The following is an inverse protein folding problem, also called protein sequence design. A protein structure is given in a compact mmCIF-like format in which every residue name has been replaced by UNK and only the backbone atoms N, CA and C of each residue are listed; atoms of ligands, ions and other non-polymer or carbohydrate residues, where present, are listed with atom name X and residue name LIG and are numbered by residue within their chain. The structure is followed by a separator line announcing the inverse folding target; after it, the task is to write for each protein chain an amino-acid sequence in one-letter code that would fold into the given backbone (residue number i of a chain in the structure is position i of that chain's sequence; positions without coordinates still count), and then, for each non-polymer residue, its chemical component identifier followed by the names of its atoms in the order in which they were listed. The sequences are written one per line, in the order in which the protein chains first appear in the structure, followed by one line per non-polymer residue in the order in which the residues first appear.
data_IF_981185986684
#
_entry.id   IF_981185986684
#
_cell.length_a   1.000
_cell.length_b   1.000
_cell.length_c   1.000
_cell.angle_alpha   90.00
_cell.angle_beta   90.00
_cell.angle_gamma   90.00
#
_symmetry.space_group_name_H-M   'P 1'
#
loop_
_entity.id
_entity.type
_entity.pdbx_description
1 polymer ?
#
# COMPACT_ATOMS: atom_id res chain seq x y z
N UNK A 1 13.40 2.34 21.11
CA UNK A 1 11.93 3.61 21.17
C UNK A 1 11.09 3.73 19.82
N UNK A 2 12.40 5.17 19.51
CA UNK A 2 11.89 6.01 18.13
C UNK A 2 11.34 5.27 17.54
N UNK A 3 12.05 3.72 16.73
CA UNK A 3 12.02 3.34 15.69
C UNK A 3 10.40 2.57 15.99
N UNK A 4 10.15 2.12 17.31
CA UNK A 4 9.24 1.20 17.64
C UNK A 4 7.59 2.61 17.72
N UNK A 5 8.19 3.46 17.75
CA UNK A 5 6.76 4.72 17.86
C UNK A 5 6.34 5.18 16.83
N UNK A 6 7.55 5.08 16.45
CA UNK A 6 7.31 5.35 14.03
C UNK A 6 6.55 4.58 13.79
N UNK A 7 6.82 3.36 13.52
CA UNK A 7 6.49 2.07 13.24
C UNK A 7 4.68 1.70 13.93
N UNK A 8 4.39 1.94 14.98
CA UNK A 8 3.23 1.60 15.58
C UNK A 8 2.54 3.14 15.48
N UNK A 9 2.74 4.23 15.50
CA UNK A 9 2.06 5.39 14.69
C UNK A 9 1.26 5.24 13.52
N UNK A 10 2.22 4.53 12.61
CA UNK A 10 2.28 4.29 11.14
C UNK A 10 0.92 3.51 10.64
N UNK A 11 1.36 2.49 11.95
CA UNK A 11 0.09 1.05 11.66
C UNK A 11 -1.09 1.29 12.62
N UNK A 12 -1.01 1.82 13.49
CA UNK A 12 -2.34 2.85 14.50
C UNK A 12 -2.87 3.44 13.14
N UNK A 13 -2.20 4.68 12.60
CA UNK A 13 -2.93 5.40 12.11
C UNK A 13 -3.80 5.04 10.69
N UNK A 14 -3.09 4.06 10.02
CA UNK A 14 -4.04 3.09 9.31
C UNK A 14 -4.99 2.34 9.47
N UNK A 15 -5.06 1.66 10.96
CA UNK A 15 -5.52 1.34 11.21
C UNK A 15 -6.91 1.90 11.86
N UNK A 16 -6.98 2.92 12.07
CA UNK A 16 -7.74 4.04 12.54
C UNK A 16 -8.46 4.64 11.39
N UNK A 17 -7.72 4.95 10.57
CA UNK A 17 -8.51 5.64 9.14
C UNK A 17 -9.71 4.40 8.56
N UNK A 18 -9.00 3.26 8.53
CA UNK A 18 -10.00 1.95 7.82
C UNK A 18 -11.26 1.57 8.65
N UNK A 19 -10.75 2.08 10.04
CA UNK A 19 -12.32 1.61 10.84
C UNK A 19 -13.21 3.13 10.93
N UNK A 20 -12.45 4.09 11.09
CA UNK A 20 -12.91 5.26 10.28
C UNK A 20 -13.87 6.02 8.69
N UNK A 21 -13.17 4.99 8.05
CA UNK A 21 -14.05 4.93 6.87
C UNK A 21 -14.99 2.88 6.65
N UNK A 22 -15.02 2.76 7.60
CA UNK A 22 -16.55 1.76 7.51
C UNK A 22 -15.90 0.08 7.19
N UNK A 23 -14.41 0.18 6.74
CA UNK A 23 -13.61 -1.31 6.32
C UNK A 23 -13.93 -2.55 7.43
N UNK A 24 -13.96 -1.66 8.93
CA UNK A 24 -14.11 -2.99 9.77
C UNK A 24 -14.81 -2.51 11.16
N UNK A 25 -15.95 -1.18 10.86
CA UNK A 25 -16.69 -0.54 11.41
C UNK A 25 -18.25 -1.67 11.89
N UNK A 26 -19.08 -1.24 12.23
CA UNK A 26 -20.36 -2.27 11.85
C UNK A 26 -21.09 -1.88 10.76
N UNK A 27 -21.74 -3.30 10.91
CA UNK A 27 -22.16 -3.86 9.52
C UNK A 27 -22.81 -3.00 8.26
N UNK A 28 -23.61 -1.78 8.64
CA UNK A 28 -24.71 -0.55 8.18
C UNK A 28 -23.50 0.10 7.34
N UNK A 29 -22.51 0.81 8.02
CA UNK A 29 -21.53 1.12 7.50
C UNK A 29 -20.37 1.04 6.50
N UNK A 30 -20.17 -0.53 6.93
CA UNK A 30 -19.72 -1.21 5.72
C UNK A 30 -20.69 -1.55 4.28
N UNK A 31 -21.55 -1.99 4.69
CA UNK A 31 -22.47 -1.69 3.61
C UNK A 31 -22.73 -0.76 2.76
N UNK A 32 -22.45 0.27 3.21
CA UNK A 32 -22.68 1.90 2.20
C UNK A 32 -21.33 2.28 2.04
N UNK A 33 -20.47 1.88 2.60
CA UNK A 33 -19.05 1.46 1.88
C UNK A 33 -19.06 0.69 0.55
N UNK A 34 -19.20 -0.51 0.67
CA UNK A 34 -19.64 -1.21 -0.44
C UNK A 34 -20.66 -0.38 -1.62
N UNK A 35 -21.52 0.06 -1.64
CA UNK A 35 -22.09 1.01 -2.76
C UNK A 35 -21.24 2.07 -2.98
N UNK A 36 -21.02 2.84 -2.44
CA UNK A 36 -20.06 3.91 -2.78
C UNK A 36 -19.07 3.51 -3.59
N UNK A 37 -18.18 2.37 -3.19
CA UNK A 37 -17.36 1.31 -4.26
C UNK A 37 -17.93 1.26 -5.74
N UNK A 38 -19.06 0.35 -5.04
CA UNK A 38 -19.96 -0.48 -6.64
C UNK A 38 -20.27 1.00 -7.54
N UNK A 39 -20.78 1.94 -6.99
CA UNK A 39 -20.94 3.83 -7.67
C UNK A 39 -19.58 4.25 -8.43
N UNK A 40 -18.47 4.03 -7.76
CA UNK A 40 -17.28 4.84 -7.94
C UNK A 40 -16.62 3.56 -9.14
N UNK A 41 -16.89 2.18 -9.31
CA UNK A 41 -16.80 1.53 -10.14
C UNK A 41 -17.76 1.29 -11.45
N UNK A 42 -18.85 1.86 -11.28
CA UNK A 42 -19.95 1.95 -11.84
C UNK A 42 -20.05 2.08 -13.54
N UNK A 43 -19.15 2.66 -14.45
CA UNK A 43 -19.36 2.43 -15.52
C UNK A 43 -18.88 0.60 -15.85
N UNK A 44 -17.65 0.11 -15.04
CA UNK A 44 -17.23 -1.12 -15.28
C UNK A 44 -18.25 -1.93 -14.75
N UNK A 45 -18.67 -2.16 -13.79
CA UNK A 45 -19.53 -2.72 -13.02
C UNK A 45 -21.03 -2.84 -13.78
N UNK A 46 -21.13 -2.08 -14.12
CA UNK A 46 -22.63 -1.76 -14.78
C UNK A 46 -22.82 -2.99 -16.04
N UNK A 47 -21.66 -2.81 -16.90
CA UNK A 47 -21.81 -3.87 -17.78
C UNK A 47 -21.47 -4.98 -17.40
N UNK A 48 -21.01 -5.41 -16.59
CA UNK A 48 -20.69 -6.67 -15.59
C UNK A 48 -22.01 -7.20 -15.26
N UNK A 49 -22.65 -6.21 -14.84
CA UNK A 49 -24.27 -6.44 -14.00
C UNK A 49 -25.23 -6.68 -14.53
N UNK A 50 -25.04 -6.30 -16.13
CA UNK A 50 -25.68 -6.55 -16.88
C UNK A 50 -25.70 -7.87 -18.01
N UNK A 51 -24.32 -8.17 -17.84
CA UNK A 51 -23.99 -9.87 -18.44
C UNK A 51 -24.10 -11.14 -17.71
N UNK A 52 -24.01 -10.45 -16.29
CA UNK A 52 -24.06 -11.57 -15.13
C UNK A 52 -25.07 -10.80 -14.07
N UNK A 53 -26.31 -11.05 -13.80
CA UNK A 53 -27.06 -10.78 -12.79
C UNK A 53 -26.08 -11.84 -11.79
N UNK A 54 -25.34 -11.13 -10.97
CA UNK A 54 -24.73 -11.22 -9.68
C UNK A 54 -25.79 -10.97 -8.62
N UNK A 55 -26.61 -12.58 -8.25
CA UNK A 55 -26.84 -12.73 -6.47
C UNK A 55 -25.39 -13.86 -5.95
N UNK A 56 -25.15 -12.48 -4.98
CA UNK A 56 -23.85 -13.10 -4.18
C UNK A 56 -24.10 -14.16 -3.83
N UNK A 57 -23.29 -15.33 -4.57
CA UNK A 57 -23.64 -17.02 -4.33
C UNK A 57 -24.01 -17.12 -3.08
N UNK A 58 -24.61 -18.28 -1.96
CA UNK A 58 -24.03 -18.25 -0.50
C UNK A 58 -22.65 -19.12 -0.36
N UNK A 59 -22.22 -18.63 0.65
CA UNK A 59 -20.87 -18.81 1.28
C UNK A 59 -20.39 -20.69 0.46
N UNK A 60 -19.26 -20.65 0.25
CA UNK A 60 -19.20 -22.18 -0.58
C UNK A 60 -19.44 -22.91 0.41
N UNK A 61 -20.07 -23.95 0.79
CA UNK A 61 -20.34 -25.47 1.25
C UNK A 61 -19.62 -26.02 1.55
N UNK A 62 -18.40 -26.21 0.66
CA UNK A 62 -17.51 -27.00 0.77
C UNK A 62 -16.05 -26.36 1.71
N UNK A 63 -16.33 -27.24 2.31
CA UNK A 63 -15.11 -26.96 3.89
C UNK A 63 -14.02 -26.63 3.50
N UNK A 64 -13.18 -26.66 2.37
CA UNK A 64 -12.11 -26.85 1.84
C UNK A 64 -11.81 -25.08 1.03
N UNK A 65 -13.12 -24.71 0.27
CA UNK A 65 -13.14 -23.78 -0.31
C UNK A 65 -13.24 -22.14 0.78
N UNK A 66 -14.27 -22.65 1.22
CA UNK A 66 -14.44 -21.60 2.97
C UNK A 66 -13.01 -21.64 3.49
N UNK A 67 -12.12 -22.91 3.64
CA UNK A 67 -10.72 -23.14 4.51
C UNK A 67 -10.15 -21.89 3.31
N UNK A 68 -9.84 -22.12 2.57
CA UNK A 68 -9.26 -21.32 1.46
C UNK A 68 -9.36 -19.71 1.15
N UNK A 69 -10.64 -19.75 1.16
CA UNK A 69 -10.89 -17.91 1.42
C UNK A 69 -10.34 -17.41 3.24
N UNK A 70 -11.00 -18.21 3.61
CA UNK A 70 -9.95 -17.81 5.40
C UNK A 70 -8.75 -17.36 5.25
N UNK A 71 -7.87 -18.51 4.41
CA UNK A 71 -6.64 -19.08 4.51
C UNK A 71 -6.00 -17.29 4.13
N UNK A 72 -6.60 -17.35 2.60
CA UNK A 72 -5.99 -16.19 1.47
C UNK A 72 -6.54 -14.45 2.39
N UNK A 73 -7.43 -14.77 3.03
CA UNK A 73 -8.11 -13.21 3.40
C UNK A 73 -6.97 -13.16 4.73
N UNK A 74 -6.58 -14.02 5.53
CA UNK A 74 -5.92 -14.21 6.84
C UNK A 74 -4.34 -13.64 6.04
N UNK A 75 -4.13 -13.99 5.47
CA UNK A 75 -2.81 -14.38 4.64
C UNK A 75 -2.29 -12.61 3.80
N UNK A 76 -3.55 -11.87 3.62
CA UNK A 76 -3.53 -10.31 3.04
C UNK A 76 -3.72 -10.21 3.90
N UNK A 77 -3.69 -9.61 5.34
CA UNK A 77 -4.27 -8.90 6.33
C UNK A 77 -2.81 -8.72 6.96
N UNK A 78 -2.03 -10.00 7.35
CA UNK A 78 -0.78 -10.28 7.74
C UNK A 78 0.60 -9.61 6.98
N UNK A 79 0.11 -9.95 5.20
CA UNK A 79 1.01 -9.45 4.58
C UNK A 79 0.85 -7.48 4.43
N UNK A 80 -0.23 -6.99 4.13
CA UNK A 80 -0.18 -5.62 4.61
C UNK A 80 0.27 -5.15 5.60
N UNK A 81 -0.35 -5.08 7.07
CA UNK A 81 0.26 -5.25 7.84
C UNK A 81 1.82 -5.27 8.20
N UNK A 82 2.51 -6.13 7.64
CA UNK A 82 4.04 -6.25 7.32
C UNK A 82 4.66 -5.19 6.48
N UNK A 83 3.78 -5.32 5.48
CA UNK A 83 4.34 -4.38 4.42
C UNK A 83 4.11 -2.74 5.38
N UNK A 84 2.84 -2.57 5.87
CA UNK A 84 3.25 -1.50 6.55
C UNK A 84 4.05 -0.80 7.64
N UNK A 85 4.39 -1.86 8.66
CA UNK A 85 6.11 -1.83 9.44
C UNK A 85 6.92 -1.88 8.76
N UNK A 86 6.92 -1.92 7.86
CA UNK A 86 8.29 -1.91 6.89
C UNK A 86 8.49 -0.87 6.34
N UNK A 87 7.29 -0.36 5.76
CA UNK A 87 7.25 1.09 4.70
C UNK A 87 8.46 2.01 5.81
N UNK A 88 8.59 2.17 6.52
CA UNK A 88 9.63 3.62 6.72
C UNK A 88 10.53 2.91 6.90
N UNK A 89 11.17 1.62 6.43
CA UNK A 89 12.33 0.98 6.73
C UNK A 89 12.81 1.91 4.61
N UNK A 90 12.17 0.82 4.36
CA UNK A 90 11.74 0.49 2.76
C UNK A 90 11.89 2.45 2.06
N UNK A 91 11.12 3.42 2.27
CA UNK A 91 11.26 5.05 2.61
C UNK A 91 13.08 5.51 2.80
N UNK A 92 13.15 5.33 3.99
CA UNK A 92 14.29 5.47 4.55
C UNK A 92 15.99 4.77 3.59
N UNK A 93 15.60 3.64 2.95
CA UNK A 93 16.53 2.97 2.53
C UNK A 93 16.32 3.47 0.73
N UNK A 94 15.51 3.98 0.68
CA UNK A 94 15.32 4.38 -1.20
C UNK A 94 15.96 6.01 -1.31
N UNK A 95 15.38 6.69 -0.10
CA UNK A 95 15.75 7.97 0.08
C UNK A 95 17.67 8.04 0.43
N UNK A 96 18.32 7.14 0.71
CA UNK A 96 19.73 7.22 1.02
C UNK A 96 20.16 7.02 -0.63
N UNK A 97 19.64 5.94 -0.86
CA UNK A 97 20.08 5.44 -2.15
C UNK A 97 19.65 6.13 -3.26
N UNK A 98 18.88 7.29 -3.43
CA UNK A 98 18.76 8.35 -4.57
C UNK A 98 19.63 9.42 -3.91
N UNK A 99 19.52 9.90 -2.79
CA UNK A 99 20.98 10.98 -2.07
C UNK A 99 22.45 10.28 -2.66
N UNK A 100 22.79 9.22 -2.67
CA UNK A 100 23.88 8.41 -2.83
C UNK A 100 24.01 8.57 -4.16
N UNK A 101 22.94 8.19 -5.27
CA UNK A 101 23.31 8.47 -6.54
C UNK A 101 23.24 9.44 -6.82
N UNK A 102 22.20 11.12 -6.70
CA UNK A 102 22.77 12.19 -6.84
C UNK A 102 23.99 12.52 -6.15
N UNK A 103 24.90 12.76 -5.09
CA UNK A 103 25.91 12.88 -4.32
C UNK A 103 27.17 12.20 -5.44
N UNK A 104 27.19 11.08 -5.93
CA UNK A 104 28.27 10.29 -6.95
C UNK A 104 28.17 10.82 -8.23
N UNK A 105 27.08 11.35 -8.55
CA UNK A 105 27.18 12.06 -9.97
C UNK A 105 27.28 13.47 -10.03
N UNK A 106 27.47 13.84 -9.19
CA UNK A 106 27.88 15.35 -8.78
C UNK A 106 29.00 15.70 -8.72
N UNK A 107 30.06 14.76 -8.01
CA UNK A 107 31.16 14.53 -7.48
C UNK A 107 32.15 14.90 -9.01
N UNK A 108 31.88 13.70 -10.26
CA UNK A 108 33.23 13.90 -10.52
C UNK A 108 33.06 15.15 -11.83
N UNK A 109 32.10 16.05 -11.65
CA UNK A 109 32.34 17.64 -12.14
C UNK A 109 33.14 18.78 -11.37
N UNK A 110 33.50 18.64 -10.05
CA UNK A 110 34.19 19.34 -9.51
C UNK A 110 35.69 19.00 -8.98
N UNK A 111 36.21 18.10 -9.99
CA UNK A 111 37.57 17.36 -9.91
C UNK A 111 38.45 17.74 -11.26
N UNK A 112 38.04 18.98 -11.86
CA UNK A 112 38.93 19.08 -12.96
C UNK A 112 39.28 20.89 -12.75
N UNK A 113 40.80 21.08 -12.21
CA UNK A 113 41.15 21.87 -12.04
C UNK A 113 41.61 22.66 -13.69
N UNK A 114 40.95 23.84 -14.42
CA UNK A 114 42.13 24.84 -15.51
C UNK A 114 43.32 24.60 -15.01
N UNK A 115 44.19 23.34 -15.99
CA UNK A 115 45.35 24.24 -16.40
C UNK A 115 45.45 25.53 -17.86
N UNK A 116 45.10 26.18 -17.87
CA UNK A 116 45.26 27.23 -18.50
C UNK A 116 46.89 28.03 -17.11
N UNK A 117 47.61 28.29 -18.19
CA UNK A 117 49.21 29.23 -17.84
C UNK A 117 50.34 28.77 -17.44
N UNK A 118 50.87 29.44 -18.37
CA UNK A 118 52.80 29.29 -18.39
C UNK A 118 53.59 28.09 -17.84
N UNK A 119 54.18 28.37 -19.47
CA UNK A 119 55.53 28.16 -19.59
C UNK A 119 56.25 28.92 -20.92
N UNK A 120 57.20 29.60 -21.08
CA UNK A 120 57.89 30.51 -21.57
C UNK A 120 58.50 29.64 -22.98
#
# INVERSE_FOLDING_TARGET
MLKFTVKSAILGSAVYYTVDKGVWKDSTTTSELYEELEKGVSPYAGELRKQIPYELPPLPSNDRLTYLFKYYWNCGVKTTFRFLVDLPTHASNAAIKTYDFVSSSVEPIQSSPEKSQDAK
#
